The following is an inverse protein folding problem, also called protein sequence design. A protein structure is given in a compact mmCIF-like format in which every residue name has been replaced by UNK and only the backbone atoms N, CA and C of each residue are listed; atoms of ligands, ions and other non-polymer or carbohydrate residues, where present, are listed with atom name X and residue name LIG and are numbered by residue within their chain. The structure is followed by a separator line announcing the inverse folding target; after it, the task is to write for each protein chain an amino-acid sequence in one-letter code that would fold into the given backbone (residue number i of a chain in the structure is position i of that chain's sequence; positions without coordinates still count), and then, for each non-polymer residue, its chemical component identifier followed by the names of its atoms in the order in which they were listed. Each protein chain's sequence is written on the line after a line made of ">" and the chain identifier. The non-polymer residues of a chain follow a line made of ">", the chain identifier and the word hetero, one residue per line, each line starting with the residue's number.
data_IF_761996979719
#
_entry.id   IF_761996979719
#
_cell.length_a   1.000
_cell.length_b   1.000
_cell.length_c   1.000
_cell.angle_alpha   90.00
_cell.angle_beta   90.00
_cell.angle_gamma   90.00
#
_symmetry.space_group_name_H-M   'P 1'
#
loop_
_entity.id
_entity.type
_entity.pdbx_description
1 polymer ?
#
# COMPACT_ATOMS: atom_id res chain seq x y z
N UNK A 1 3.79 4.83 21.52
CA UNK A 1 4.32 4.62 20.41
C UNK A 1 3.17 3.88 19.62
N UNK A 2 2.80 4.24 18.50
CA UNK A 2 1.48 4.25 17.61
C UNK A 2 2.28 3.07 16.61
N UNK A 3 1.74 2.02 16.89
CA UNK A 3 2.25 0.97 16.22
C UNK A 3 1.84 1.04 14.38
N UNK A 4 0.62 1.54 14.74
CA UNK A 4 -0.67 1.52 13.57
C UNK A 4 -1.05 3.33 13.56
N UNK A 5 -1.51 3.57 12.47
CA UNK A 5 -2.21 4.85 11.99
C UNK A 5 -3.35 5.07 11.62
N UNK A 6 -3.98 5.54 12.04
CA UNK A 6 -5.89 5.37 11.58
C UNK A 6 -5.54 6.45 10.20
N UNK A 7 -6.31 6.15 9.09
CA UNK A 7 -5.96 7.07 8.23
C UNK A 7 -7.50 7.76 8.16
N UNK A 8 -8.08 9.16 7.95
CA UNK A 8 -9.01 9.96 7.62
C UNK A 8 -10.36 9.11 6.71
N UNK A 9 -9.78 8.33 5.89
CA UNK A 9 -10.62 7.67 5.31
C UNK A 9 -11.29 6.00 5.88
N UNK A 10 -10.75 5.56 7.00
CA UNK A 10 -11.11 5.25 8.41
C UNK A 10 -10.50 3.95 8.49
N UNK A 11 -9.60 3.54 7.73
CA UNK A 11 -8.86 2.20 7.52
C UNK A 11 -7.28 2.44 7.93
N UNK A 12 -7.06 1.48 8.34
CA UNK A 12 -5.54 1.73 9.88
C UNK A 12 -4.34 1.22 9.24
N UNK A 13 -3.44 1.61 8.75
CA UNK A 13 -1.74 1.50 8.18
C UNK A 13 -1.28 0.97 9.33
N UNK A 14 -0.30 0.41 8.90
CA UNK A 14 1.06 -0.12 9.42
C UNK A 14 2.05 0.65 8.94
N UNK A 15 3.71 0.12 9.40
CA UNK A 15 4.68 1.07 8.73
C UNK A 15 4.71 0.40 7.49
N UNK A 16 4.48 -0.76 7.01
CA UNK A 16 4.69 -1.80 6.23
C UNK A 16 3.29 -1.28 4.93
N UNK A 17 2.09 -0.50 4.93
CA UNK A 17 1.24 -0.72 4.33
C UNK A 17 1.53 0.63 3.71
N UNK A 18 1.20 0.86 2.13
CA UNK A 18 1.24 1.92 1.42
C UNK A 18 0.38 2.29 1.28
N UNK A 19 0.28 4.12 1.29
CA UNK A 19 -1.12 4.61 1.03
C UNK A 19 -0.91 5.87 0.10
N UNK A 20 -2.28 6.33 -0.57
CA UNK A 20 -1.91 7.83 -1.34
C UNK A 20 -2.39 8.97 -0.63
N UNK A 21 -1.03 9.58 -0.25
CA UNK A 21 -1.53 10.66 0.14
C UNK A 21 -0.99 11.94 -0.80
N UNK A 22 -1.43 13.10 -1.00
CA UNK A 22 -1.33 14.26 -2.06
C UNK A 22 -1.00 13.12 -3.12
N UNK A 23 -1.77 12.24 -3.54
CA UNK A 23 -1.45 11.84 -4.60
C UNK A 23 -0.08 11.14 -4.98
N UNK A 24 0.22 10.51 -4.16
CA UNK A 24 2.18 10.10 -4.23
C UNK A 24 2.03 8.98 -3.17
N UNK A 25 2.85 7.99 -3.60
CA UNK A 25 3.09 6.82 -2.71
C UNK A 25 4.03 7.06 -1.68
N UNK A 26 3.32 6.81 0.02
CA UNK A 26 3.68 7.44 0.99
C UNK A 26 3.62 5.91 2.18
N UNK A 27 5.06 5.73 3.27
CA UNK A 27 4.24 4.56 4.01
C UNK A 27 4.72 5.56 4.93
N UNK A 28 3.86 4.97 6.28
CA UNK A 28 3.94 5.51 7.87
C UNK A 28 5.09 5.05 8.77
N UNK A 29 5.75 6.24 9.47
CA UNK A 29 6.88 5.99 9.97
C UNK A 29 6.87 6.39 11.71
N UNK A 30 6.53 5.89 12.75
CA UNK A 30 6.48 5.94 13.78
C UNK A 30 7.35 6.90 14.49
N UNK A 31 7.18 8.34 15.21
CA UNK A 31 8.49 8.94 15.91
C UNK A 31 8.60 8.33 16.82
N UNK A 32 10.09 8.40 17.92
CA UNK A 32 9.89 8.34 19.31
C UNK A 32 10.07 9.37 20.09
N UNK A 33 9.94 10.81 19.33
CA UNK A 33 9.25 12.18 20.02
C UNK A 33 8.32 12.81 20.35
N UNK A 34 8.37 13.67 21.56
CA UNK A 34 7.11 13.97 21.93
C UNK A 34 6.60 15.12 21.30
N UNK A 35 7.63 15.83 20.35
CA UNK A 35 6.97 16.88 18.89
C UNK A 35 6.42 16.52 17.80
N UNK A 36 6.88 15.06 17.18
CA UNK A 36 6.13 14.68 16.41
C UNK A 36 5.68 13.06 16.27
N UNK A 37 4.46 12.63 16.57
CA UNK A 37 3.70 11.00 17.18
C UNK A 37 4.00 9.98 15.95
N UNK A 38 4.26 10.90 14.31
CA UNK A 38 4.91 10.06 13.05
C UNK A 38 5.33 11.04 12.36
N UNK A 39 5.82 10.24 11.36
CA UNK A 39 6.29 11.13 9.23
C UNK A 39 5.32 10.21 8.15
N UNK A 40 5.48 11.01 7.55
CA UNK A 40 5.47 10.07 6.26
C UNK A 40 6.37 10.18 5.28
N UNK A 41 6.96 8.84 5.15
CA UNK A 41 7.84 8.76 4.21
C UNK A 41 7.17 8.41 2.97
N UNK A 42 7.67 9.50 1.48
CA UNK A 42 7.52 8.72 0.14
C UNK A 42 8.24 7.13 0.06
N UNK A 43 7.82 6.36 -0.98
CA UNK A 43 8.11 5.71 -1.09
C UNK A 43 9.50 5.33 -1.98
N UNK A 44 9.36 6.34 -3.22
CA UNK A 44 11.10 6.56 -3.75
C UNK A 44 10.49 8.16 -4.13
N UNK A 45 11.95 8.94 -3.73
CA UNK A 45 11.76 10.12 -4.33
C UNK A 45 13.09 10.60 -4.42
N UNK A 46 13.24 10.63 -5.65
CA UNK A 46 15.55 10.48 -6.40
C UNK A 46 16.11 11.36 -5.20
N UNK A 47 16.33 10.65 -4.25
CA UNK A 47 17.51 11.36 -3.14
C UNK A 47 17.00 12.14 -2.19
N UNK A 48 15.48 12.62 -2.15
CA UNK A 48 15.30 13.76 -0.89
C UNK A 48 14.66 13.22 -0.07
N UNK A 49 15.08 12.53 1.16
CA UNK A 49 14.64 11.82 2.46
C UNK A 49 13.99 13.19 3.25
N UNK A 50 12.82 13.46 2.65
CA UNK A 50 11.98 14.20 3.39
C UNK A 50 10.36 13.93 3.51
N UNK A 51 11.17 13.14 4.94
CA UNK A 51 9.97 12.79 5.70
C UNK A 51 9.15 13.65 6.12
N UNK A 52 7.69 13.30 6.39
CA UNK A 52 6.73 14.95 6.64
C UNK A 52 6.26 14.64 7.61
N UNK A 53 7.12 15.46 9.30
CA UNK A 53 6.50 14.66 10.63
C UNK A 53 5.04 15.40 10.64
N UNK A 54 4.28 14.68 11.47
CA UNK A 54 3.40 15.28 11.80
C UNK A 54 2.95 15.23 13.35
N UNK A 55 2.19 16.01 14.53
CA UNK A 55 2.27 16.08 15.46
C UNK A 55 1.10 14.85 16.03
N UNK A 56 0.41 14.79 14.99
CA UNK A 56 -0.86 13.84 15.41
C UNK A 56 -1.96 13.22 14.27
N UNK A 57 -2.92 12.23 14.42
CA UNK A 57 -3.72 12.40 13.45
C UNK A 57 -4.53 12.76 12.96
N UNK A 58 -4.75 14.34 13.57
CA UNK A 58 -5.61 15.72 13.45
C UNK A 58 -4.85 15.99 12.98
N UNK A 59 -3.88 16.58 12.78
CA UNK A 59 -2.56 17.33 12.40
C UNK A 59 -3.15 16.52 10.53
N UNK A 60 -2.50 15.43 10.13
CA UNK A 60 -2.68 14.74 9.36
C UNK A 60 -4.32 14.82 8.28
N UNK A 61 -5.20 14.99 9.20
CA UNK A 61 -6.84 14.72 8.84
C UNK A 61 -6.87 16.38 8.41
N UNK A 62 -6.39 17.28 8.95
CA UNK A 62 -5.98 18.65 8.15
C UNK A 62 -5.55 19.10 6.76
N UNK A 63 -4.56 18.29 6.33
CA UNK A 63 -3.73 17.95 5.40
C UNK A 63 -4.27 17.00 4.67
N UNK A 64 -5.43 16.41 4.43
CA UNK A 64 -6.09 15.00 3.69
C UNK A 64 -6.63 15.69 2.35
N UNK A 65 -6.27 16.70 1.87
CA UNK A 65 -7.47 16.94 0.65
C UNK A 65 -7.16 16.03 -0.60
N UNK A 66 -6.37 16.13 -1.52
CA UNK A 66 -5.47 14.95 -2.05
C UNK A 66 -5.56 13.77 -2.22
N UNK A 67 -5.97 13.22 -0.68
CA UNK A 67 -5.12 11.91 -0.27
C UNK A 67 -6.51 10.87 -0.64
N UNK A 68 -6.04 9.59 -1.05
CA UNK A 68 -6.88 8.74 -1.37
C UNK A 68 -6.88 7.26 -0.45
N UNK A 69 -6.17 7.45 0.76
CA UNK A 69 -5.53 6.57 1.33
C UNK A 69 -4.79 4.89 0.84
N UNK A 70 -5.65 3.66 1.52
CA UNK A 70 -4.93 2.64 0.79
C UNK A 70 -5.87 2.16 -0.39
N UNK A 71 -4.24 2.64 -1.31
CA UNK A 71 -5.45 1.82 -2.57
C UNK A 71 -5.08 0.10 -3.13
N UNK A 72 -6.26 -0.52 -3.48
CA UNK A 72 -5.97 -1.58 -3.93
C UNK A 72 -5.00 -1.85 -5.09
N UNK A 73 -4.59 -3.15 -5.22
CA UNK A 73 -3.54 -3.82 -6.77
C UNK A 73 -3.74 -2.71 -7.84
N UNK A 74 -5.19 -2.86 -8.24
CA UNK A 74 -5.59 -2.49 -9.30
C UNK A 74 -5.83 -1.28 -9.83
N UNK A 75 -6.24 -0.31 -8.82
CA UNK A 75 -5.75 1.17 -8.48
C UNK A 75 -4.39 1.78 -8.49
N UNK A 76 -3.74 0.94 -7.84
CA UNK A 76 -2.66 1.25 -7.92
C UNK A 76 -1.64 0.85 -9.15
N UNK A 77 -2.03 0.26 -9.76
CA UNK A 77 -1.70 0.36 -11.60
C UNK A 77 -2.42 1.09 -12.18
N UNK A 78 -3.54 0.98 -11.91
CA UNK A 78 -4.00 2.31 -12.46
C UNK A 78 -3.57 3.81 -12.17
N UNK A 79 -3.14 3.98 -11.24
CA UNK A 79 -2.01 5.11 -10.76
C UNK A 79 -0.89 4.49 -11.38
N UNK A 80 -0.34 4.10 -11.63
CA UNK A 80 1.43 4.03 -12.45
C UNK A 80 1.28 3.54 -13.71
N UNK A 81 -0.18 3.83 -14.31
CA UNK A 81 -0.18 3.62 -15.68
C UNK A 81 -0.28 5.39 -16.37
N UNK A 82 -0.72 6.09 -15.36
CA UNK A 82 -1.31 7.25 -15.26
C UNK A 82 -0.08 8.16 -15.11
N UNK A 83 0.66 7.80 -13.46
CA UNK A 83 1.90 8.45 -13.69
C UNK A 83 2.65 8.08 -14.66
N UNK A 84 2.79 6.86 -15.57
CA UNK A 84 4.11 6.56 -16.73
C UNK A 84 3.81 7.34 -17.86
N UNK A 85 2.25 8.28 -18.13
CA UNK A 85 2.10 9.46 -18.93
C UNK A 85 2.74 10.98 -18.56
N UNK A 86 3.26 10.96 -17.25
CA UNK A 86 3.25 11.98 -16.92
C UNK A 86 4.86 12.17 -16.56
N UNK A 87 5.57 13.15 -17.19
CA UNK A 87 6.81 13.87 -17.19
C UNK A 87 7.36 14.52 -16.26
N UNK A 88 6.33 14.03 -15.07
CA UNK A 88 7.28 14.47 -13.20
C UNK A 88 7.70 12.89 -13.12
N UNK A 89 7.39 11.86 -12.84
CA UNK A 89 8.12 10.74 -13.15
C UNK A 89 9.09 10.34 -13.95
N UNK A 90 9.95 9.52 -13.66
CA UNK A 90 10.54 8.57 -14.39
C UNK A 90 10.81 7.24 -14.45
N UNK A 91 10.64 6.73 -15.18
CA UNK A 91 10.51 5.18 -15.53
C UNK A 91 10.79 4.46 -14.49
N UNK A 92 12.19 4.52 -14.00
CA UNK A 92 12.92 4.09 -13.18
C UNK A 92 12.58 4.12 -11.58
N UNK A 93 11.53 5.34 -11.50
CA UNK A 93 11.22 5.53 -10.16
C UNK A 93 10.08 4.78 -10.05
N UNK A 94 9.00 4.83 -10.99
CA UNK A 94 7.71 4.09 -11.19
C UNK A 94 8.16 2.71 -11.27
N UNK A 95 9.28 1.61 -12.11
CA UNK A 95 9.70 0.51 -11.71
C UNK A 95 9.62 0.36 -10.39
N UNK A 96 10.52 1.04 -9.55
CA UNK A 96 10.88 0.95 -8.06
C UNK A 96 9.58 0.88 -7.13
N UNK A 97 8.76 2.06 -7.69
CA UNK A 97 7.79 2.07 -6.92
C UNK A 97 6.96 0.69 -6.93
N UNK A 98 6.85 -0.11 -8.05
CA UNK A 98 5.93 -0.67 -8.98
C UNK A 98 6.37 -2.72 -7.96
N UNK A 99 7.86 -2.57 -7.98
CA UNK A 99 8.77 -3.16 -7.22
C UNK A 99 8.43 -3.35 -5.00
N UNK A 100 8.34 -2.12 -5.14
CA UNK A 100 7.75 -2.26 -3.64
C UNK A 100 6.45 -2.09 -3.44
N UNK A 101 5.77 -2.17 -4.60
CA UNK A 101 3.75 -2.63 -4.39
C UNK A 101 3.67 -3.82 -4.54
N UNK A 102 4.82 -4.79 -5.47
CA UNK A 102 4.48 -6.02 -5.77
C UNK A 102 3.92 -6.61 -6.65
N UNK A 103 3.36 -5.28 -7.49
CA UNK A 103 2.76 -4.95 -8.96
C UNK A 103 4.07 -5.35 -10.33
N UNK A 104 5.19 -5.29 -9.41
CA UNK A 104 6.52 -5.84 -11.34
C UNK A 104 6.56 -7.12 -11.56
N UNK A 105 5.94 -8.10 -10.60
CA UNK A 105 5.33 -9.52 -10.41
C UNK A 105 3.94 -9.89 -11.21
N UNK A 106 4.08 -10.00 -11.87
CA UNK A 106 2.90 -10.94 -12.83
C UNK A 106 3.46 -12.51 -12.68
N UNK A 107 3.84 -12.44 -12.07
CA UNK A 107 4.48 -14.16 -11.46
C UNK A 107 4.10 -13.94 -10.18
N UNK A 108 2.95 -14.57 -9.20
CA UNK A 108 2.77 -15.38 -8.60
C UNK A 108 1.96 -14.67 -6.82
N UNK A 109 0.98 -14.24 -6.82
CA UNK A 109 0.15 -14.01 -5.58
C UNK A 109 -1.23 -14.86 -6.41
N UNK A 110 -1.14 -16.04 -6.01
CA UNK A 110 -1.95 -17.34 -5.91
C UNK A 110 -2.45 -16.68 -4.06
N UNK A 111 -3.52 -15.78 -4.11
CA UNK A 111 -4.25 -15.57 -3.17
C UNK A 111 -5.99 -16.38 -3.33
N UNK A 112 -6.33 -17.36 -2.51
CA UNK A 112 -7.14 -18.08 -2.10
C UNK A 112 -8.09 -19.12 -2.97
N UNK A 113 -7.67 -19.98 -2.39
CA UNK A 113 -7.40 -20.91 -1.21
C UNK A 113 -7.30 -22.74 -1.09
N UNK A 114 -6.29 -23.10 0.20
CA UNK A 114 -6.48 -24.04 0.34
C UNK A 114 -7.92 -24.59 0.72
N UNK A 115 -8.31 -25.91 1.10
CA UNK A 115 -9.00 -25.99 0.91
C UNK A 115 -10.96 -25.63 0.10
N UNK A 116 -11.28 -26.73 -1.01
CA UNK A 116 -12.59 -27.11 -1.11
C UNK A 116 -13.14 -27.45 -2.69
N UNK A 117 -13.18 -28.30 -3.39
CA UNK A 117 -13.37 -29.28 -3.67
C UNK A 117 -12.58 -30.07 -4.90
N UNK A 118 -12.52 -31.56 -4.26
CA UNK A 118 -11.82 -32.35 -5.08
C UNK A 118 -12.23 -34.27 -4.11
N UNK A 119 -12.40 -33.93 -3.32
CA UNK A 119 -12.68 -35.27 -2.11
C UNK A 119 -14.18 -35.71 -2.60
N UNK A 120 -15.10 -34.53 -2.76
CA UNK A 120 -16.53 -35.48 -2.72
C UNK A 120 -16.94 -36.46 -4.34
N UNK A 121 -15.67 -35.99 -5.00
CA UNK A 121 -15.66 -36.91 -6.17
C UNK A 121 -15.28 -38.68 -5.88
N UNK A 122 -14.04 -38.57 -5.10
CA UNK A 122 -13.59 -39.66 -4.73
C UNK A 122 -14.12 -40.37 -3.94
N UNK A 123 -15.29 -40.23 -3.08
CA UNK A 123 -16.02 -41.22 -2.49
C UNK A 123 -16.80 -41.95 -3.25
N UNK A 124 -17.21 -41.65 -4.57
CA UNK A 124 -17.96 -42.40 -5.54
C UNK A 124 -17.49 -43.67 -6.19
N UNK A 125 -16.31 -43.88 -5.64
CA UNK A 125 -15.34 -45.44 -6.00
C UNK A 125 -15.10 -46.06 -5.51
N UNK A 126 -15.02 -45.81 -3.68
CA UNK A 126 -15.53 -46.97 -2.79
C UNK A 126 -16.54 -47.36 -2.58
N UNK A 127 -17.74 -47.15 -3.23
CA UNK A 127 -18.96 -47.84 -2.61
C UNK A 127 -19.48 -48.05 -4.22
N UNK A 128 -19.01 -48.49 -5.06
CA UNK A 128 -19.64 -50.22 -6.45
C UNK A 128 -20.74 -50.45 -5.94
N UNK A 129 -22.35 -50.17 -6.13
CA UNK A 129 -22.94 -51.21 -6.47
C UNK A 129 -23.25 -51.20 -8.12
#
# INVERSE_FOLDING_TARGET
>A
MTERLALPTGETVTPEDVFCYGGYPYRFRPLPGDEYAFALSPLYWGQSDMDVPFPDEAALAEQWEDSRGVLTTEEWRAWLADARDDERFGDDELDAIAAELGLDDDTDTGAASPDDDSLADRLRDVVGL
#
